data_IF_299434738452
#
_entry.id   IF_299434738452
#
_cell.length_a   1.000
_cell.length_b   1.000
_cell.length_c   1.000
_cell.angle_alpha   90.00
_cell.angle_beta   90.00
_cell.angle_gamma   90.00
#
_symmetry.space_group_name_H-M   'P 1'
#
loop_
_entity.id
_entity.type
_entity.pdbx_description
1 polymer ?
#
# COMPACT_ATOMS: atom_id res chain seq x y z
N UNK A 1 12.22 21.27 3.48
CA UNK A 1 11.94 20.04 2.40
C UNK A 1 13.48 19.98 2.42
N UNK A 2 13.83 18.32 1.67
CA UNK A 2 15.15 18.00 1.34
C UNK A 2 16.08 19.56 0.38
N UNK A 3 17.20 19.33 0.74
CA UNK A 3 17.86 20.21 -0.11
C UNK A 3 18.77 19.33 -1.30
N UNK A 4 17.99 19.68 -2.63
CA UNK A 4 18.79 19.05 -4.15
C UNK A 4 19.73 18.43 -4.51
N UNK A 5 20.63 19.66 -3.95
CA UNK A 5 21.94 19.36 -3.63
C UNK A 5 22.84 17.95 -2.93
N UNK A 6 22.18 17.48 -1.77
CA UNK A 6 22.55 16.52 -1.15
C UNK A 6 21.68 15.37 -1.67
N UNK A 7 20.89 14.79 -2.67
CA UNK A 7 20.54 13.85 -3.46
C UNK A 7 21.49 12.94 -4.25
N UNK A 8 21.75 11.93 -3.81
CA UNK A 8 22.66 10.48 -4.24
C UNK A 8 21.98 10.48 -5.42
N UNK A 9 22.39 10.56 -6.75
CA UNK A 9 21.77 9.71 -7.79
C UNK A 9 22.04 8.46 -7.93
N UNK A 10 22.67 7.80 -7.25
CA UNK A 10 23.06 6.26 -7.33
C UNK A 10 22.49 5.55 -5.66
N UNK A 11 21.75 6.22 -4.92
CA UNK A 11 20.99 6.12 -3.91
C UNK A 11 20.46 4.42 -4.16
N UNK A 12 19.50 4.47 -4.78
CA UNK A 12 18.70 3.56 -5.72
C UNK A 12 20.06 1.96 -5.70
N UNK A 13 21.10 2.18 -5.47
CA UNK A 13 21.89 1.63 -6.07
C UNK A 13 22.03 0.48 -5.07
N UNK A 14 22.13 0.98 -3.48
CA UNK A 14 22.55 0.43 -2.47
C UNK A 14 21.57 -0.63 -2.03
N UNK A 15 20.16 -0.40 -2.69
CA UNK A 15 19.31 -1.46 -1.78
C UNK A 15 19.39 -2.74 -2.55
N UNK A 16 19.75 -4.05 -1.88
CA UNK A 16 19.81 -4.85 -2.43
C UNK A 16 18.88 -5.68 -3.01
N UNK A 17 17.44 -4.96 -3.21
CA UNK A 17 16.60 -5.87 -3.69
C UNK A 17 16.56 -6.04 -5.07
N UNK A 18 17.16 -4.94 -5.63
CA UNK A 18 17.66 -4.60 -7.48
C UNK A 18 18.29 -5.78 -7.96
N UNK A 19 19.29 -6.46 -7.37
CA UNK A 19 20.16 -7.31 -7.37
C UNK A 19 20.68 -8.46 -6.89
N UNK A 20 20.07 -8.69 -5.66
CA UNK A 20 19.96 -10.16 -5.02
C UNK A 20 19.78 -11.22 -6.16
N UNK A 21 20.46 -11.99 -6.44
CA UNK A 21 20.00 -13.25 -7.61
C UNK A 21 18.61 -14.29 -7.41
N UNK A 22 18.53 -14.05 -6.02
CA UNK A 22 17.18 -14.63 -5.19
C UNK A 22 16.49 -13.80 -4.95
N UNK A 23 16.27 -12.98 -4.95
CA UNK A 23 14.99 -11.61 -4.76
C UNK A 23 15.47 -10.42 -5.94
N UNK A 24 15.73 -10.51 -6.96
CA UNK A 24 15.95 -9.51 -7.51
C UNK A 24 14.28 -8.81 -7.83
N UNK A 25 14.90 -7.62 -7.77
CA UNK A 25 13.66 -6.84 -7.65
C UNK A 25 12.15 -6.52 -6.81
N UNK A 26 12.15 -7.27 -5.59
CA UNK A 26 11.74 -7.73 -4.55
C UNK A 26 11.30 -6.50 -3.68
N UNK A 27 11.30 -5.15 -4.26
CA UNK A 27 10.66 -3.86 -3.83
C UNK A 27 9.37 -3.92 -4.32
N UNK A 28 8.70 -4.30 -5.02
CA UNK A 28 7.23 -4.36 -5.00
C UNK A 28 6.59 -4.36 -4.29
N UNK A 29 6.57 -5.43 -3.22
CA UNK A 29 5.84 -5.93 -2.13
C UNK A 29 5.23 -4.76 -1.22
N UNK A 30 6.62 -4.13 -0.87
CA UNK A 30 6.63 -3.25 0.09
C UNK A 30 5.53 -1.93 -0.19
N UNK A 31 5.66 -1.93 -2.20
CA UNK A 31 4.66 -0.62 -2.05
C UNK A 31 3.29 -1.14 -2.33
N UNK A 32 2.93 -2.30 -2.70
CA UNK A 32 1.79 -3.14 -3.18
C UNK A 32 1.07 -3.02 -1.18
N UNK A 33 2.04 -3.49 -0.22
CA UNK A 33 1.51 -3.90 1.25
C UNK A 33 0.94 -2.10 1.71
N UNK A 34 1.76 -1.51 1.32
CA UNK A 34 1.73 0.30 1.80
C UNK A 34 0.39 0.42 1.09
N UNK A 35 0.40 0.46 0.07
CA UNK A 35 -1.02 0.78 -0.59
C UNK A 35 -2.30 0.30 -0.18
N UNK A 36 -2.15 -1.13 -0.18
CA UNK A 36 -3.03 -1.60 0.07
C UNK A 36 -3.67 -1.48 1.62
N UNK A 37 -2.55 -1.35 1.94
CA UNK A 37 -3.00 -1.13 3.99
C UNK A 37 -3.47 0.31 3.88
N UNK A 38 -3.73 1.10 3.17
CA UNK A 38 -4.27 2.72 3.38
C UNK A 38 -5.77 2.55 2.37
N UNK A 39 -5.62 1.48 1.52
CA UNK A 39 -6.93 1.38 0.81
C UNK A 39 -7.72 0.50 1.73
N UNK A 40 -7.73 -0.37 2.29
CA UNK A 40 -8.22 -0.97 3.48
C UNK A 40 -8.51 0.15 5.00
N UNK A 41 -7.71 1.35 5.22
CA UNK A 41 -7.70 2.32 5.50
C UNK A 41 -8.74 2.79 5.63
N UNK A 42 -8.77 3.79 3.70
CA UNK A 42 -10.33 4.11 3.76
C UNK A 42 -11.33 3.21 3.53
N UNK A 43 -11.56 2.45 3.47
CA UNK A 43 -12.52 1.53 3.61
C UNK A 43 -12.76 1.57 4.99
N UNK A 44 -12.41 1.55 5.71
CA UNK A 44 -12.97 1.73 7.65
C UNK A 44 -12.83 3.52 8.03
N UNK A 45 -12.20 4.46 7.25
CA UNK A 45 -12.71 5.65 6.99
C UNK A 45 -14.22 6.02 6.74
N UNK A 46 -14.74 5.10 5.55
CA UNK A 46 -15.92 4.90 5.17
C UNK A 46 -17.27 4.58 5.81
N UNK A 47 -16.72 3.17 6.16
CA UNK A 47 -17.92 2.33 7.21
C UNK A 47 -17.74 2.36 8.78
N UNK A 48 -16.15 2.46 9.22
CA UNK A 48 -16.24 2.69 10.78
C UNK A 48 -15.92 1.28 11.16
N UNK A 49 -16.83 1.13 12.53
CA UNK A 49 -16.80 0.04 13.31
C UNK A 49 -17.60 -1.32 12.61
N UNK A 50 -17.93 -1.09 11.71
CA UNK A 50 -18.65 -2.28 10.87
C UNK A 50 -18.13 -2.90 10.26
N UNK A 51 -16.57 -2.37 9.57
CA UNK A 51 -15.53 -3.03 8.52
C UNK A 51 -14.80 -3.90 9.46
N UNK A 52 -14.22 -3.63 10.99
CA UNK A 52 -13.74 -4.26 11.73
C UNK A 52 -14.00 -5.85 11.77
N UNK A 53 -14.37 -6.09 11.77
CA UNK A 53 -15.25 -7.97 12.08
C UNK A 53 -14.80 -8.55 10.61
N UNK A 54 -14.99 -7.85 9.19
CA UNK A 54 -14.72 -7.80 7.92
C UNK A 54 -12.78 -8.26 7.51
N UNK A 55 -12.26 -7.17 8.73
CA UNK A 55 -11.17 -7.05 8.57
C UNK A 55 -10.54 -7.68 8.85
N UNK A 56 -10.70 -8.46 10.34
CA UNK A 56 -10.30 -9.23 10.93
C UNK A 56 -10.60 -10.85 10.15
N UNK A 57 -11.60 -11.14 9.59
CA UNK A 57 -11.81 -12.33 8.64
C UNK A 57 -10.92 -12.40 7.36
N UNK A 58 -10.65 -11.17 6.65
CA UNK A 58 -9.29 -10.75 5.96
C UNK A 58 -8.33 -11.62 6.45
N UNK A 59 -7.74 -11.08 7.68
CA UNK A 59 -6.59 -11.37 7.94
C UNK A 59 -5.94 -12.51 8.39
N UNK A 60 -7.03 -13.55 9.15
CA UNK A 60 -7.35 -14.81 9.02
C UNK A 60 -7.13 -15.85 7.94
N UNK A 61 -7.65 -14.90 7.05
CA UNK A 61 -7.77 -15.51 5.95
C UNK A 61 -6.34 -15.55 4.60
N UNK A 62 -5.58 -14.96 5.48
CA UNK A 62 -4.28 -14.51 4.87
C UNK A 62 -3.19 -15.59 4.68
N UNK A 63 -2.43 -15.46 3.38
CA UNK A 63 -1.66 -16.89 3.18
C UNK A 63 -2.72 -18.21 2.35
N UNK A 64 -3.97 -18.21 2.32
CA UNK A 64 -5.27 -19.50 2.17
C UNK A 64 -5.45 -19.12 0.59
N UNK A 65 -5.27 -18.36 -0.23
CA UNK A 65 -5.48 -17.11 -1.05
C UNK A 65 -4.49 -16.33 -1.82
N UNK A 66 -4.77 -16.39 -3.22
CA UNK A 66 -4.34 -15.61 -3.91
C UNK A 66 -4.86 -13.89 -2.95
N UNK A 67 -4.50 -13.12 -3.50
CA UNK A 67 -4.37 -11.37 -3.00
C UNK A 67 -6.05 -10.99 -3.49
N UNK A 68 -6.03 -10.95 -4.74
CA UNK A 68 -7.11 -10.86 -5.85
C UNK A 68 -8.46 -11.43 -5.09
N UNK A 69 -8.08 -12.94 -5.01
CA UNK A 69 -9.21 -13.77 -4.94
C UNK A 69 -9.68 -13.75 -3.34
N UNK A 70 -8.65 -13.50 -2.43
CA UNK A 70 -8.83 -13.36 -0.88
C UNK A 70 -10.01 -11.84 -1.06
N UNK A 71 -9.18 -11.17 -1.58
CA UNK A 71 -9.95 -9.74 -1.66
C UNK A 71 -10.97 -9.38 -1.55
N UNK A 72 -11.82 -10.56 -3.02
CA UNK A 72 -12.71 -10.45 -3.38
C UNK A 72 -14.04 -11.00 -2.84
N UNK A 73 -13.72 -12.26 -1.86
CA UNK A 73 -14.47 -12.49 -0.95
C UNK A 73 -14.87 -11.52 0.49
N UNK A 74 -14.39 -10.57 0.42
CA UNK A 74 -14.38 -9.81 1.63
C UNK A 74 -15.13 -8.35 0.46
N UNK A 75 -15.97 -8.63 -1.00
CA UNK A 75 -16.34 -7.46 -1.67
C UNK A 75 -15.70 -6.24 -1.51
N UNK A 76 -13.49 -6.40 -1.88
CA UNK A 76 -12.84 -5.51 -1.97
C UNK A 76 -12.49 -5.58 -3.36
N UNK A 77 -12.12 -5.11 -4.52
CA UNK A 77 -11.69 -5.86 -5.93
C UNK A 77 -9.99 -4.55 -6.10
N UNK A 78 -9.11 -5.23 -5.70
CA UNK A 78 -7.78 -4.68 -5.88
C UNK A 78 -7.67 -4.57 -7.31
N UNK A 79 -8.20 -5.35 -8.38
CA UNK A 79 -8.18 -5.09 -9.47
C UNK A 79 -8.62 -4.08 -10.11
N UNK A 80 -8.70 -3.28 -9.66
CA UNK A 80 -9.88 -2.01 -9.84
C UNK A 80 -8.78 -0.88 -9.38
N UNK A 81 -8.64 -0.37 -10.75
CA UNK A 81 -7.41 1.03 -10.13
C UNK A 81 -8.38 2.15 -9.37
N UNK A 82 -9.83 2.18 -9.18
CA UNK A 82 -10.10 3.20 -7.58
C UNK A 82 -9.80 2.51 -6.80
N UNK A 83 -9.42 1.28 -6.61
CA UNK A 83 -9.05 0.86 -5.19
C UNK A 83 -7.78 1.52 -5.00
N UNK A 84 -6.71 2.00 -5.70
CA UNK A 84 -5.07 1.83 -5.42
C UNK A 84 -5.51 3.79 -5.52
N UNK A 85 -6.46 4.17 -6.30
CA UNK A 85 -6.60 6.04 -6.91
C UNK A 85 -7.06 6.35 -4.92
N UNK A 86 -7.91 5.44 -4.67
CA UNK A 86 -8.28 6.21 -3.09
C UNK A 86 -7.49 6.04 -2.25
N UNK A 87 -6.30 4.60 -2.10
CA UNK A 87 -5.47 4.65 -1.36
C UNK A 87 -3.93 6.06 -1.57
N UNK A 88 -4.16 6.19 -2.76
CA UNK A 88 -3.13 7.11 -3.19
C UNK A 88 -3.60 8.86 -2.96
N UNK A 89 -4.87 8.77 -2.85
CA UNK A 89 -5.65 10.06 -2.28
C UNK A 89 -5.35 10.51 -0.81
N UNK A 90 -5.62 9.29 0.35
CA UNK A 90 -5.06 9.00 1.58
C UNK A 90 -3.45 9.93 1.81
N UNK A 91 -2.60 9.39 0.78
CA UNK A 91 -1.32 9.75 0.67
C UNK A 91 -0.70 11.56 0.38
N UNK A 92 -1.59 11.42 -0.64
CA UNK A 92 -2.32 13.22 -1.25
C UNK A 92 -2.64 14.23 -0.36
N UNK A 93 -3.44 13.62 0.74
CA UNK A 93 -4.23 14.10 1.69
C UNK A 93 -3.34 14.80 2.73
N UNK A 94 -2.42 14.04 2.94
CA UNK A 94 -1.02 13.70 4.00
C UNK A 94 0.11 14.84 3.38
N UNK A 95 0.03 15.03 2.57
CA UNK A 95 1.41 16.07 1.65
C UNK A 95 0.30 17.32 1.73
N UNK A 96 -0.77 17.46 1.09
CA UNK A 96 -1.86 18.58 1.62
C UNK A 96 -1.62 19.39 3.23
N UNK A 97 -1.62 18.60 3.60
CA UNK A 97 -1.61 18.79 4.91
C UNK A 97 -0.35 19.43 5.73
N UNK A 98 0.88 18.84 5.23
CA UNK A 98 2.43 19.24 5.38
C UNK A 98 2.71 20.16 4.49
N UNK A 99 2.32 20.25 3.68
CA UNK A 99 2.41 21.72 2.82
C UNK A 99 1.72 23.08 3.34
N UNK A 100 0.84 23.11 3.98
CA UNK A 100 0.28 23.87 4.86
C UNK A 100 0.94 24.44 6.40
N UNK A 101 1.78 23.68 6.42
CA UNK A 101 2.88 24.00 8.09
C UNK A 101 3.56 25.24 7.43
#
# INVERSE_FOLDING_TARGET
>A
GLDSKTFHQYMWAVKLHYYMPELAFYNYPYAFGFLFGLGLYKIFERDGQKFVPKYNDLLRSTGMFMAADLTKKFAIDITKEKFWLDSLNVVKGHIDEYMKL
#
